data_IF_417788305247
#
_entry.id   IF_417788305247
#
_cell.length_a   1.000
_cell.length_b   1.000
_cell.length_c   1.000
_cell.angle_alpha   90.00
_cell.angle_beta   90.00
_cell.angle_gamma   90.00
#
_symmetry.space_group_name_H-M   'P 1'
#
loop_
_entity.id
_entity.type
_entity.pdbx_description
1 polymer ?
#
# COMPACT_ATOMS: atom_id res chain seq x y z
N UNK A 1 26.64 -22.23 27.72
CA UNK A 1 25.30 -21.03 27.26
C UNK A 1 25.69 -20.51 26.12
N UNK A 2 25.13 -20.31 25.10
CA UNK A 2 25.18 -19.59 23.89
C UNK A 2 23.86 -18.69 23.97
N UNK A 3 24.42 -17.47 23.61
CA UNK A 3 23.42 -16.31 23.76
C UNK A 3 22.36 -16.62 22.80
N UNK A 4 21.16 -16.34 22.81
CA UNK A 4 19.65 -16.37 21.58
C UNK A 4 20.21 -15.60 20.92
N UNK A 5 20.06 -15.64 19.80
CA UNK A 5 19.83 -14.65 18.78
C UNK A 5 18.45 -14.05 18.54
N UNK A 6 18.64 -12.62 18.83
CA UNK A 6 17.62 -12.23 18.80
C UNK A 6 16.80 -12.41 17.31
N UNK A 7 15.65 -13.01 17.96
CA UNK A 7 14.69 -13.26 16.38
C UNK A 7 14.36 -11.91 15.54
N UNK A 8 14.89 -10.71 15.97
CA UNK A 8 13.92 -9.33 15.08
C UNK A 8 15.41 -8.42 15.06
N UNK A 9 16.20 -8.67 14.60
CA UNK A 9 16.98 -7.22 14.02
C UNK A 9 16.45 -6.39 13.60
N UNK A 10 16.19 -5.19 13.40
CA UNK A 10 15.58 -4.09 12.35
C UNK A 10 16.41 -4.07 11.44
N UNK A 11 16.77 -5.11 10.48
CA UNK A 11 17.29 -4.35 9.37
C UNK A 11 16.60 -3.05 8.66
N UNK A 12 17.60 -2.70 8.26
CA UNK A 12 17.59 -1.10 8.01
C UNK A 12 16.78 -1.33 6.26
N UNK A 13 15.21 -0.81 6.36
CA UNK A 13 14.61 -1.10 4.99
C UNK A 13 15.35 -0.10 4.01
N UNK A 14 15.64 -1.38 2.71
CA UNK A 14 16.04 -0.64 1.65
C UNK A 14 15.31 0.51 0.89
N UNK A 15 16.52 1.04 0.13
CA UNK A 15 15.50 2.22 -0.54
C UNK A 15 14.53 1.70 -1.44
N UNK A 16 14.90 0.11 -1.75
CA UNK A 16 13.34 -0.21 -2.91
C UNK A 16 11.97 -0.66 -1.79
N UNK A 17 12.34 -0.83 -0.59
CA UNK A 17 11.25 -1.36 0.15
C UNK A 17 10.62 0.44 0.61
N UNK A 18 11.29 1.28 0.71
CA UNK A 18 11.13 2.60 1.28
C UNK A 18 10.45 3.49 0.03
N UNK A 19 10.63 3.08 -1.03
CA UNK A 19 10.28 3.67 -2.54
C UNK A 19 8.90 2.90 -2.74
N UNK A 20 8.30 1.75 -2.16
CA UNK A 20 7.60 0.75 -2.43
C UNK A 20 6.07 1.23 -2.79
N UNK A 21 5.49 1.46 -3.60
CA UNK A 21 4.06 2.38 -3.80
C UNK A 21 3.28 1.05 -3.46
N UNK A 22 1.83 0.92 -2.99
CA UNK A 22 0.51 -0.25 -2.61
C UNK A 22 -0.65 0.61 -2.50
N UNK A 23 -1.48 -0.03 -3.37
CA UNK A 23 -2.95 0.48 -3.11
C UNK A 23 -3.42 -0.65 -2.36
N UNK A 24 -4.50 -0.28 -1.44
CA UNK A 24 -5.21 -1.61 -0.75
C UNK A 24 -6.99 -0.98 -0.85
N UNK A 25 -7.69 -1.87 -1.36
CA UNK A 25 -9.12 -1.25 -1.64
C UNK A 25 -10.15 -1.48 -0.43
N UNK A 26 -10.51 -0.73 0.35
CA UNK A 26 -11.30 -0.63 1.59
C UNK A 26 -12.89 -1.09 1.35
N UNK A 27 -12.97 -0.44 0.26
CA UNK A 27 -14.76 -1.15 -0.03
C UNK A 27 -14.92 -0.20 -1.33
N UNK A 28 -15.71 -0.84 -1.84
CA UNK A 28 -16.49 -0.52 -3.07
C UNK A 28 -17.94 -0.06 -3.02
N UNK A 29 -18.25 1.02 -3.62
CA UNK A 29 -19.58 1.70 -2.61
C UNK A 29 -20.51 1.41 -4.00
N UNK A 30 -21.76 1.41 -3.66
CA UNK A 30 -23.30 1.30 -4.85
C UNK A 30 -23.31 2.31 -5.59
N UNK A 31 -22.33 3.45 -5.57
CA UNK A 31 -22.77 4.70 -6.52
C UNK A 31 -21.41 4.65 -7.32
N UNK A 32 -20.79 3.75 -7.40
CA UNK A 32 -19.83 3.70 -8.77
C UNK A 32 -18.61 4.31 -7.84
N UNK A 33 -18.41 4.12 -6.69
CA UNK A 33 -16.70 4.93 -6.03
C UNK A 33 -16.24 3.68 -5.52
N UNK A 34 -15.07 3.47 -4.96
CA UNK A 34 -14.08 2.73 -4.77
C UNK A 34 -13.22 3.73 -3.78
N UNK A 35 -13.32 3.45 -2.54
CA UNK A 35 -12.81 3.58 -1.06
C UNK A 35 -11.43 2.80 -1.49
N UNK A 36 -10.18 3.40 -1.06
CA UNK A 36 -9.09 2.66 -1.07
C UNK A 36 -7.65 3.31 -0.21
N UNK A 37 -6.75 2.79 0.47
CA UNK A 37 -5.83 3.35 1.12
C UNK A 37 -4.43 3.26 -0.29
N UNK A 38 -3.84 4.62 -0.63
CA UNK A 38 -2.30 5.03 -0.85
C UNK A 38 -1.42 4.89 -0.32
N UNK A 39 -0.21 4.30 0.45
CA UNK A 39 1.02 4.63 0.51
C UNK A 39 1.61 4.39 -0.11
N UNK A 40 3.10 5.15 0.56
CA UNK A 40 4.67 4.88 0.33
C UNK A 40 5.61 4.27 0.99
N UNK A 41 6.20 3.10 1.10
CA UNK A 41 7.36 3.22 1.40
C UNK A 41 7.18 2.39 2.84
N UNK A 42 6.53 1.86 3.65
CA UNK A 42 5.74 1.43 4.28
C UNK A 42 6.15 2.02 5.89
N UNK A 43 5.21 1.76 6.83
CA UNK A 43 3.64 2.20 7.04
C UNK A 43 3.28 3.54 7.55
N UNK A 44 4.74 4.53 8.04
CA UNK A 44 4.05 5.89 8.58
C UNK A 44 3.00 7.07 7.47
N UNK A 45 3.58 6.74 6.21
CA UNK A 45 2.07 7.64 5.23
C UNK A 45 1.41 6.92 4.24
N UNK A 46 0.42 6.85 5.13
CA UNK A 46 -0.77 6.22 3.88
C UNK A 46 -1.85 7.29 4.08
N UNK A 47 -2.62 7.72 2.91
CA UNK A 47 -3.55 8.44 2.73
C UNK A 47 -5.22 7.47 2.39
N UNK A 48 -6.14 7.85 2.61
CA UNK A 48 -6.80 7.45 2.63
C UNK A 48 -7.88 7.81 1.63
N UNK A 49 -8.41 7.88 0.00
CA UNK A 49 -8.57 8.03 -0.81
C UNK A 49 -10.05 7.81 -1.55
N UNK A 50 -11.07 8.07 -2.08
CA UNK A 50 -11.99 7.72 -2.77
C UNK A 50 -12.12 8.82 -4.32
N UNK A 51 -12.76 7.48 -5.21
CA UNK A 51 -12.42 8.03 -6.53
C UNK A 51 -13.55 7.22 -7.08
N UNK A 52 -13.91 7.58 -8.60
CA UNK A 52 -15.01 6.32 -9.28
C UNK A 52 -13.99 5.28 -9.70
N UNK A 53 -14.90 4.51 -9.97
CA UNK A 53 -14.11 2.91 -10.26
C UNK A 53 -13.07 3.32 -11.80
N UNK A 54 -13.14 4.16 -12.44
CA UNK A 54 -13.01 4.52 -13.63
C UNK A 54 -11.61 5.39 -13.38
N UNK A 55 -11.46 6.54 -12.72
CA UNK A 55 -10.55 7.38 -11.71
C UNK A 55 -9.41 6.22 -11.58
N UNK A 56 -9.68 5.59 -10.17
CA UNK A 56 -9.10 4.64 -9.91
C UNK A 56 -8.62 3.53 -10.50
N UNK A 57 -8.91 3.30 -11.76
CA UNK A 57 -7.95 2.37 -12.50
C UNK A 57 -6.73 2.95 -13.09
N UNK A 58 -7.01 4.37 -13.25
CA UNK A 58 -6.13 5.24 -13.91
C UNK A 58 -5.14 5.36 -12.85
N UNK A 59 -5.54 5.86 -11.98
CA UNK A 59 -4.68 6.38 -10.98
C UNK A 59 -3.66 5.21 -11.05
N UNK A 60 -4.25 3.76 -10.49
CA UNK A 60 -3.29 2.87 -10.69
C UNK A 60 -2.33 2.56 -11.75
N UNK A 61 -2.71 2.88 -13.04
CA UNK A 61 -2.05 2.80 -13.90
C UNK A 61 -0.85 3.81 -13.58
N UNK A 62 -0.71 5.02 -13.43
CA UNK A 62 -0.41 6.39 -13.27
C UNK A 62 0.78 5.94 -12.34
N UNK A 63 0.46 5.28 -10.72
CA UNK A 63 1.40 4.94 -10.25
C UNK A 63 2.15 3.76 -10.62
N UNK A 64 1.54 2.73 -11.69
CA UNK A 64 2.48 1.52 -11.72
C UNK A 64 2.27 0.67 -10.42
N UNK A 65 0.99 0.50 -10.67
CA UNK A 65 0.55 -0.43 -9.21
C UNK A 65 -0.61 -1.29 -9.80
N UNK A 66 -0.67 -2.73 -8.92
CA UNK A 66 -2.23 -3.63 -9.23
C UNK A 66 -2.40 -3.44 -7.65
N UNK A 67 -3.71 -3.14 -7.57
CA UNK A 67 -4.55 -3.10 -6.68
C UNK A 67 -4.48 -4.61 -6.55
N UNK A 68 -3.95 -4.75 -4.84
CA UNK A 68 -3.76 -6.06 -4.30
C UNK A 68 -5.87 -6.21 -3.88
N UNK A 69 -6.34 -7.25 -4.46
CA UNK A 69 -7.38 -7.88 -4.24
C UNK A 69 -7.23 -8.65 -3.07
N UNK A 70 -8.34 -8.68 -1.68
CA UNK A 70 -7.88 -9.32 -0.72
C UNK A 70 -8.32 -10.33 -0.85
#
# INVERSE_FOLDING_TARGET
>A
MSPLKPIFEPQPASAAVMARRQVRVLSKRDNGFIEFEFSIGWPELAVELMMTEEDFLDFCKAQSIQPSEY
#
